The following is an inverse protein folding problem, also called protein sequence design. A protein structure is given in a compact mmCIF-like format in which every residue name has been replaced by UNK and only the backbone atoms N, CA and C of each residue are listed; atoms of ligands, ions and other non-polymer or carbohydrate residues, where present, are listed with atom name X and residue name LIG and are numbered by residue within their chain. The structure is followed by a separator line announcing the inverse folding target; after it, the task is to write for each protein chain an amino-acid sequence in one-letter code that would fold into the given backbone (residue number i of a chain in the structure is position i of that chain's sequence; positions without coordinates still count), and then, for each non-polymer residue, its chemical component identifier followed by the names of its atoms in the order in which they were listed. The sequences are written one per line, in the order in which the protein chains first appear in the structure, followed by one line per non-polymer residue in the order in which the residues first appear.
data_IF_142707637057
#
_entry.id   IF_142707637057
#
_cell.length_a   1.000
_cell.length_b   1.000
_cell.length_c   1.000
_cell.angle_alpha   90.00
_cell.angle_beta   90.00
_cell.angle_gamma   90.00
#
_symmetry.space_group_name_H-M   'P 1'
#
loop_
_entity.id
_entity.type
_entity.pdbx_description
1 polymer ?
#
# COMPACT_ATOMS: atom_id res chain seq x y z
N UNK A 1 30.06 -30.24 -68.12
CA UNK A 1 29.04 -30.84 -66.92
C UNK A 1 29.70 -30.42 -65.42
N UNK A 2 28.91 -29.18 -65.24
CA UNK A 2 29.79 -28.25 -63.46
C UNK A 2 28.28 -28.81 -62.78
N UNK A 3 28.85 -29.31 -61.63
CA UNK A 3 27.22 -29.41 -60.68
C UNK A 3 27.85 -28.37 -59.83
N UNK A 4 26.63 -27.65 -59.43
CA UNK A 4 27.04 -26.52 -58.33
C UNK A 4 26.18 -27.16 -57.33
N UNK A 5 27.16 -27.15 -56.23
CA UNK A 5 26.79 -27.39 -54.84
C UNK A 5 25.94 -26.49 -54.56
N UNK A 6 24.76 -26.86 -54.14
CA UNK A 6 23.91 -25.82 -52.67
C UNK A 6 24.33 -25.69 -52.02
N UNK A 7 25.08 -24.53 -51.00
CA UNK A 7 25.62 -24.14 -49.75
C UNK A 7 23.90 -24.03 -48.75
N UNK A 8 24.50 -24.80 -48.01
CA UNK A 8 23.04 -25.00 -46.92
C UNK A 8 23.45 -23.42 -46.17
N UNK A 9 22.74 -22.37 -45.45
CA UNK A 9 22.60 -21.63 -45.18
C UNK A 9 22.51 -22.12 -43.49
N UNK A 10 23.38 -21.72 -42.70
CA UNK A 10 23.22 -21.97 -41.26
C UNK A 10 21.67 -21.11 -40.92
N UNK A 11 21.26 -22.08 -40.28
CA UNK A 11 19.92 -21.68 -39.40
C UNK A 11 20.57 -21.04 -38.20
N UNK A 12 20.02 -19.49 -37.81
CA UNK A 12 20.13 -19.29 -36.61
C UNK A 12 19.33 -19.97 -35.97
N UNK A 13 19.89 -20.31 -34.36
CA UNK A 13 18.73 -20.81 -33.28
C UNK A 13 17.59 -19.91 -32.94
N UNK A 14 16.56 -20.27 -33.41
CA UNK A 14 15.21 -19.41 -33.07
C UNK A 14 15.15 -19.44 -31.72
N UNK A 15 15.36 -18.71 -30.76
CA UNK A 15 15.16 -17.84 -29.37
C UNK A 15 13.83 -18.54 -28.82
N UNK A 16 13.43 -19.63 -28.38
CA UNK A 16 12.49 -20.74 -28.05
C UNK A 16 11.20 -19.66 -26.83
N UNK A 17 11.07 -18.79 -27.22
CA UNK A 17 10.30 -17.64 -26.62
C UNK A 17 8.87 -18.72 -25.81
N UNK A 18 8.54 -20.17 -25.51
CA UNK A 18 7.68 -20.17 -24.54
C UNK A 18 7.55 -19.67 -23.13
N UNK A 19 6.49 -19.01 -22.83
CA UNK A 19 6.04 -18.55 -21.83
C UNK A 19 6.72 -19.44 -20.37
N UNK A 20 7.12 -18.56 -19.54
CA UNK A 20 7.73 -19.55 -18.67
C UNK A 20 7.04 -20.40 -17.87
N UNK A 21 6.64 -21.39 -17.78
CA UNK A 21 5.95 -22.60 -16.67
C UNK A 21 5.78 -22.02 -15.77
N UNK A 22 4.23 -22.67 -15.05
CA UNK A 22 3.52 -21.71 -13.49
C UNK A 22 4.83 -22.11 -12.42
N UNK A 23 5.73 -23.42 -12.47
CA UNK A 23 6.89 -23.01 -11.38
C UNK A 23 7.69 -22.28 -11.45
N UNK A 24 7.99 -21.82 -12.85
CA UNK A 24 9.28 -20.88 -12.86
C UNK A 24 8.90 -19.84 -12.49
N UNK A 25 8.13 -18.86 -13.05
CA UNK A 25 7.05 -17.70 -12.20
C UNK A 25 6.84 -18.13 -11.06
N UNK A 26 6.61 -19.01 -10.44
CA UNK A 26 6.68 -19.06 -8.79
C UNK A 26 7.84 -19.08 -8.09
N UNK A 27 8.59 -19.44 -8.50
CA UNK A 27 10.33 -19.41 -8.14
C UNK A 27 10.54 -17.95 -8.47
N UNK A 28 10.50 -17.50 -9.47
CA UNK A 28 11.08 -16.10 -9.65
C UNK A 28 10.05 -14.99 -8.66
N UNK A 29 8.84 -15.17 -8.82
CA UNK A 29 8.14 -13.95 -7.61
C UNK A 29 8.92 -14.05 -6.32
N UNK A 30 8.72 -15.88 -5.73
CA UNK A 30 9.28 -15.65 -4.38
C UNK A 30 10.85 -15.20 -4.41
N UNK A 31 11.68 -15.66 -5.17
CA UNK A 31 12.90 -14.85 -5.06
C UNK A 31 12.94 -13.11 -5.01
N UNK A 32 12.09 -12.64 -6.08
CA UNK A 32 12.00 -11.30 -6.17
C UNK A 32 11.36 -10.39 -5.25
N UNK A 33 10.45 -11.76 -4.19
CA UNK A 33 10.06 -10.92 -2.88
C UNK A 33 10.68 -11.13 -1.66
N UNK A 34 11.78 -12.09 -2.00
CA UNK A 34 12.77 -12.02 -0.73
C UNK A 34 14.31 -11.07 -0.82
N UNK A 35 14.31 -10.62 -2.24
CA UNK A 35 15.39 -9.73 -2.70
C UNK A 35 14.29 -8.20 -1.72
N UNK A 36 13.45 -8.06 -2.36
CA UNK A 36 12.48 -7.03 -1.74
C UNK A 36 12.37 -6.92 -0.50
N UNK A 37 11.97 -7.82 0.21
CA UNK A 37 11.76 -7.75 1.69
C UNK A 37 13.10 -7.50 2.61
N UNK A 38 14.45 -8.08 1.59
CA UNK A 38 16.07 -7.49 1.95
C UNK A 38 15.80 -6.29 2.43
N UNK A 39 15.50 -5.22 1.15
CA UNK A 39 15.77 -4.07 0.75
C UNK A 39 14.91 -3.24 1.67
N UNK A 40 13.83 -3.91 2.27
CA UNK A 40 13.09 -2.93 2.61
C UNK A 40 13.68 -2.88 4.42
N UNK A 41 14.49 -3.97 4.46
CA UNK A 41 14.63 -4.04 6.34
C UNK A 41 16.30 -3.49 5.93
N UNK A 42 16.76 -3.17 5.26
CA UNK A 42 18.17 -2.78 4.85
C UNK A 42 17.61 -0.88 4.91
N UNK A 43 16.56 -0.98 4.30
CA UNK A 43 15.83 0.69 4.56
C UNK A 43 15.40 1.15 6.20
N UNK A 44 15.24 -0.13 6.63
CA UNK A 44 14.31 0.10 7.74
C UNK A 44 15.88 0.49 9.05
N UNK A 45 16.89 -0.56 8.60
CA UNK A 45 18.16 -0.57 9.51
C UNK A 45 18.79 1.17 9.33
N UNK A 46 18.75 1.74 8.24
CA UNK A 46 19.40 2.81 7.60
C UNK A 46 18.30 3.91 8.09
N UNK A 47 17.30 3.86 8.23
CA UNK A 47 16.21 4.63 9.01
C UNK A 47 16.35 4.70 10.66
N UNK A 48 16.60 3.15 11.38
CA UNK A 48 16.94 3.36 12.36
C UNK A 48 18.22 3.76 13.11
N UNK A 49 19.32 4.02 12.24
CA UNK A 49 20.84 4.57 12.16
C UNK A 49 20.49 6.23 11.91
N UNK A 50 19.91 6.44 11.63
CA UNK A 50 19.00 7.84 10.77
C UNK A 50 19.11 8.87 12.33
N UNK A 51 17.98 7.83 13.08
CA UNK A 51 17.48 8.30 14.80
C UNK A 51 19.10 8.38 15.26
N UNK A 52 19.70 7.63 15.63
CA UNK A 52 20.53 7.44 16.24
C UNK A 52 21.82 8.84 15.84
N UNK A 53 21.93 8.79 14.99
CA UNK A 53 23.22 9.38 14.35
C UNK A 53 23.07 10.98 13.55
N UNK A 54 21.67 11.16 13.42
CA UNK A 54 20.71 12.59 13.06
C UNK A 54 21.93 12.63 11.26
N UNK A 55 22.75 12.20 10.87
CA UNK A 55 23.45 12.35 10.19
C UNK A 55 22.64 12.46 7.98
N UNK A 56 22.52 13.72 7.53
CA UNK A 56 21.69 13.98 6.61
C UNK A 56 21.95 12.76 5.23
N UNK A 57 23.32 12.46 5.26
CA UNK A 57 23.65 11.40 4.19
C UNK A 57 23.28 9.93 4.53
N UNK A 58 22.79 9.66 5.70
CA UNK A 58 22.72 8.27 6.15
C UNK A 58 20.81 8.58 5.92
N UNK A 59 20.09 9.62 6.09
CA UNK A 59 19.09 9.73 5.99
C UNK A 59 18.62 9.72 4.29
N UNK A 60 19.43 10.16 3.91
CA UNK A 60 19.32 10.21 2.40
C UNK A 60 19.64 8.64 1.61
N UNK A 61 20.91 7.86 1.87
CA UNK A 61 20.70 6.47 2.38
C UNK A 61 19.41 5.83 2.19
N UNK A 62 19.06 5.85 3.33
CA UNK A 62 17.46 5.37 3.78
C UNK A 62 17.03 5.81 3.06
N UNK A 63 16.16 6.78 2.32
CA UNK A 63 15.26 7.06 1.17
C UNK A 63 14.90 6.50 -0.35
N UNK A 64 17.01 6.51 -0.28
CA UNK A 64 17.32 5.65 -1.65
C UNK A 64 17.16 4.49 -1.72
N UNK A 65 17.22 3.64 -0.64
CA UNK A 65 17.45 2.35 -0.44
C UNK A 65 15.71 2.34 -0.69
N UNK A 66 14.39 3.06 0.20
CA UNK A 66 13.38 2.45 0.58
C UNK A 66 12.73 2.76 -1.20
N UNK A 67 13.03 4.12 -2.02
CA UNK A 67 12.94 4.19 -3.04
C UNK A 67 13.60 3.15 -4.27
N UNK A 68 14.59 2.28 -3.69
CA UNK A 68 14.81 0.74 -5.02
C UNK A 68 13.90 -0.22 -4.14
N UNK A 69 13.20 -0.25 -3.19
CA UNK A 69 12.93 -1.45 -2.58
C UNK A 69 11.17 -1.19 -3.07
N UNK A 70 10.65 -0.19 -3.48
CA UNK A 70 9.29 0.02 -3.71
C UNK A 70 9.54 -0.17 -5.32
N UNK A 71 10.50 0.53 -5.73
CA UNK A 71 10.74 -0.01 -7.46
C UNK A 71 10.68 -1.38 -7.83
N UNK A 72 11.57 -1.95 -6.83
CA UNK A 72 11.70 -3.71 -7.17
C UNK A 72 10.39 -4.33 -6.59
N UNK A 73 9.39 -4.16 -5.19
CA UNK A 73 8.08 -3.94 -5.75
C UNK A 73 7.01 -4.33 -6.22
N UNK A 74 7.49 -2.96 -6.99
CA UNK A 74 6.50 -2.62 -7.94
C UNK A 74 6.84 -4.03 -9.24
N UNK A 75 7.85 -3.98 -9.76
CA UNK A 75 8.03 -5.21 -10.59
C UNK A 75 7.71 -6.19 -10.43
N UNK A 76 7.98 -6.63 -8.77
CA UNK A 76 7.09 -8.37 -8.29
C UNK A 76 5.76 -7.96 -9.13
N UNK A 77 5.21 -6.92 -8.14
CA UNK A 77 3.37 -6.97 -8.56
C UNK A 77 3.14 -6.77 -10.28
N UNK A 78 4.14 -6.21 -11.10
CA UNK A 78 3.56 -5.98 -12.83
C UNK A 78 3.83 -7.47 -13.00
N UNK A 79 5.18 -8.39 -12.94
CA UNK A 79 5.18 -9.65 -13.10
C UNK A 79 4.02 -10.18 -12.87
N UNK A 80 3.58 -10.48 -11.40
CA UNK A 80 2.33 -10.83 -11.14
C UNK A 80 0.98 -10.62 -11.90
N UNK A 81 0.98 -9.44 -12.70
CA UNK A 81 -0.23 -8.59 -13.08
C UNK A 81 -0.11 -9.39 -14.65
N UNK A 82 1.17 -9.53 -15.37
CA UNK A 82 1.09 -10.01 -16.33
C UNK A 82 0.62 -11.12 -16.71
N UNK A 83 0.83 -12.04 -15.44
CA UNK A 83 0.99 -13.95 -15.13
C UNK A 83 -1.01 -13.84 -14.82
N UNK A 84 -1.57 -12.35 -14.11
CA UNK A 84 -3.20 -12.86 -13.77
C UNK A 84 -3.66 -12.03 -15.29
N UNK A 85 -3.27 -11.35 -16.03
CA UNK A 85 -3.84 -10.61 -16.90
C UNK A 85 -4.69 -9.18 -16.56
N UNK A 86 -4.49 -8.94 -15.07
CA UNK A 86 -5.33 -8.15 -14.37
C UNK A 86 -4.35 -7.13 -12.78
N UNK A 87 -4.68 -6.42 -12.29
CA UNK A 87 -4.00 -5.81 -11.13
C UNK A 87 -4.52 -7.41 -9.89
N UNK A 88 -3.12 -7.58 -9.80
CA UNK A 88 -3.19 -8.74 -8.84
C UNK A 88 -3.91 -8.27 -6.98
N UNK A 89 -5.31 -7.94 -6.96
CA UNK A 89 -6.09 -7.85 -6.12
C UNK A 89 -7.11 -9.20 -5.65
N UNK A 90 -7.12 -10.28 -6.49
CA UNK A 90 -8.41 -10.90 -6.37
C UNK A 90 -8.01 -12.17 -5.37
N UNK A 91 -6.60 -12.65 -4.95
CA UNK A 91 -5.84 -12.94 -4.08
C UNK A 91 -5.55 -12.69 -2.49
N UNK A 92 -4.89 -13.47 -1.52
CA UNK A 92 -4.76 -12.27 -0.65
C UNK A 92 -3.52 -11.93 -0.58
N UNK A 93 -2.44 -13.10 -1.69
CA UNK A 93 -1.23 -12.29 -1.69
C UNK A 93 -1.13 -11.18 -2.56
N UNK A 94 -1.97 -10.81 -3.71
CA UNK A 94 -1.57 -10.18 -4.22
C UNK A 94 -2.41 -8.87 -3.63
N UNK A 95 -3.69 -8.83 -2.99
CA UNK A 95 -4.11 -7.71 -2.39
C UNK A 95 -3.05 -6.99 -1.38
N UNK A 96 -3.04 -7.86 -0.50
CA UNK A 96 -2.12 -7.38 0.59
C UNK A 96 -0.42 -6.96 0.10
N UNK A 97 -0.16 -7.56 -1.17
CA UNK A 97 1.22 -7.25 -1.62
C UNK A 97 1.12 -5.73 -2.39
N UNK A 98 -0.05 -5.26 -2.63
CA UNK A 98 -0.44 -4.12 -3.37
C UNK A 98 -0.53 -3.20 -2.07
N UNK A 99 -1.07 -3.58 -1.04
CA UNK A 99 -1.12 -3.10 -0.17
C UNK A 99 0.01 -2.73 0.70
N UNK A 100 0.62 -3.25 0.66
CA UNK A 100 1.97 -2.86 1.74
C UNK A 100 2.87 -2.11 0.52
N UNK A 101 2.63 -2.20 -0.88
CA UNK A 101 3.41 -1.46 -1.61
C UNK A 101 2.96 0.13 -1.87
N UNK A 102 1.30 0.33 -1.72
CA UNK A 102 0.90 1.52 -1.80
C UNK A 102 1.41 2.14 -0.45
N UNK A 103 1.17 1.71 0.43
CA UNK A 103 1.55 1.77 1.63
C UNK A 103 3.08 2.35 1.94
N UNK A 104 4.07 1.87 1.68
CA UNK A 104 5.90 2.11 1.10
C UNK A 104 5.45 3.63 0.00
N UNK A 105 4.88 3.38 -1.07
CA UNK A 105 4.42 4.78 -1.99
C UNK A 105 4.00 6.03 -1.43
N UNK A 106 2.63 5.79 -0.83
CA UNK A 106 2.32 6.85 0.03
C UNK A 106 3.45 7.05 1.41
N UNK A 107 3.96 6.63 2.27
CA UNK A 107 4.52 7.02 3.02
C UNK A 107 6.61 7.86 2.47
N UNK A 108 6.96 7.01 1.25
CA UNK A 108 8.24 7.81 0.50
C UNK A 108 7.66 8.93 -0.04
N UNK A 109 6.33 9.29 -0.63
CA UNK A 109 5.81 10.54 -0.93
C UNK A 109 5.48 11.63 -0.14
N UNK A 110 4.71 11.61 1.14
CA UNK A 110 5.06 12.27 2.38
C UNK A 110 6.42 12.30 2.85
N UNK A 111 7.30 11.54 3.03
CA UNK A 111 8.60 11.57 3.48
C UNK A 111 9.23 12.57 2.30
N UNK A 112 9.22 12.42 0.99
CA UNK A 112 9.82 13.34 -0.05
C UNK A 112 8.98 14.89 0.28
N UNK A 113 7.81 14.93 0.38
CA UNK A 113 6.92 16.58 0.11
C UNK A 113 6.90 16.63 1.38
N UNK A 114 7.69 16.04 3.08
CA UNK A 114 7.42 16.89 3.76
C UNK A 114 9.21 17.24 4.40
N UNK A 115 9.72 16.31 3.96
CA UNK A 115 11.48 16.17 4.29
C UNK A 115 11.49 15.87 5.72
N UNK A 116 10.69 14.32 6.31
CA UNK A 116 11.04 14.24 7.35
C UNK A 116 11.21 12.48 7.52
N UNK A 117 12.37 12.12 7.63
CA UNK A 117 12.68 11.06 7.58
C UNK A 117 12.94 10.26 8.86
N UNK A 118 12.70 10.86 9.61
CA UNK A 118 12.22 10.58 11.31
C UNK A 118 11.72 9.14 11.87
N UNK A 119 10.05 9.61 10.41
CA UNK A 119 8.98 8.58 10.57
C UNK A 119 9.65 7.14 10.25
N UNK A 120 10.12 7.10 9.36
CA UNK A 120 10.27 5.88 8.48
C UNK A 120 10.51 4.53 9.53
N UNK A 121 11.38 4.65 10.35
CA UNK A 121 11.85 3.49 11.66
C UNK A 121 10.21 3.46 12.27
N UNK A 122 9.12 3.68 12.27
CA UNK A 122 8.03 3.34 12.36
C UNK A 122 6.97 3.11 11.22
N UNK A 123 7.13 3.12 10.83
CA UNK A 123 6.24 2.81 9.44
C UNK A 123 6.42 1.98 8.34
N UNK A 124 8.00 1.46 8.65
CA UNK A 124 8.57 0.74 7.46
C UNK A 124 8.44 -1.15 8.06
N UNK A 125 8.29 -1.08 9.32
CA UNK A 125 7.75 -2.41 10.00
C UNK A 125 6.52 -2.72 9.67
N UNK A 126 5.55 -2.00 9.42
CA UNK A 126 4.29 -2.55 8.74
C UNK A 126 4.55 -2.83 7.67
N UNK A 127 5.03 -2.15 6.96
CA UNK A 127 4.97 -2.15 5.22
C UNK A 127 5.54 -3.99 5.05
N UNK A 128 7.17 -4.34 5.62
CA UNK A 128 7.87 -5.52 6.34
C UNK A 128 6.74 -6.49 5.92
N UNK A 129 6.11 -6.33 7.71
CA UNK A 129 5.10 -7.55 8.15
C UNK A 129 4.28 -7.72 7.35
N UNK A 130 3.72 -6.81 6.48
CA UNK A 130 2.73 -6.79 5.32
C UNK A 130 2.88 -7.62 4.32
N UNK A 131 4.01 -7.25 3.87
CA UNK A 131 4.76 -8.34 2.56
C UNK A 131 5.40 -9.48 3.34
N UNK A 132 5.85 -9.46 3.83
CA UNK A 132 6.32 -10.55 4.48
C UNK A 132 4.63 -11.55 4.59
N UNK A 133 3.93 -11.45 4.93
CA UNK A 133 2.97 -11.87 5.33
C UNK A 133 2.16 -12.39 3.77
N UNK A 134 2.19 -11.59 3.37
CA UNK A 134 1.72 -11.78 1.25
C UNK A 134 2.70 -12.73 0.87
N UNK A 135 4.15 -12.90 1.25
CA UNK A 135 4.94 -13.95 1.04
C UNK A 135 4.62 -15.45 1.55
N UNK A 136 4.29 -14.98 2.67
CA UNK A 136 4.42 -16.65 3.20
C UNK A 136 2.43 -17.29 3.07
N UNK A 137 1.99 -16.41 3.13
CA UNK A 137 0.80 -16.62 1.92
C UNK A 137 0.71 -17.51 1.00
N UNK A 138 0.34 -19.45 1.04
CA UNK A 138 0.75 -19.64 -0.09
C UNK A 138 -0.44 -19.07 -1.52
N UNK A 139 0.28 -18.69 -2.43
CA UNK A 139 -0.07 -18.69 -3.62
C UNK A 139 -0.45 -19.58 -4.41
N UNK A 140 -1.89 -19.75 -4.11
CA UNK A 140 -2.61 -20.69 -5.11
C UNK A 140 -2.74 -19.73 -6.40
N UNK A 141 -2.52 -20.97 -7.93
CA UNK A 141 -2.23 -20.51 -8.78
C UNK A 141 -3.28 -19.45 -9.27
N UNK A 142 -2.97 -18.40 -9.70
CA UNK A 142 -4.05 -17.49 -9.84
C UNK A 142 -5.09 -17.72 -11.14
N UNK A 143 -6.52 -17.95 -10.33
CA UNK A 143 -7.68 -18.24 -11.30
C UNK A 143 -7.59 -17.30 -12.09
N UNK A 144 -7.26 -16.93 -13.67
CA UNK A 144 -7.65 -15.24 -14.49
C UNK A 144 -9.26 -14.73 -13.99
N UNK A 145 -9.10 -13.65 -13.13
CA UNK A 145 -10.36 -13.05 -13.29
C UNK A 145 -11.28 -12.91 -14.38
N UNK A 146 -12.59 -12.93 -14.48
CA UNK A 146 -13.01 -12.51 -15.50
C UNK A 146 -12.84 -11.57 -15.78
N UNK A 147 -12.30 -11.00 -17.25
CA UNK A 147 -12.00 -9.18 -17.56
C UNK A 147 -12.53 -8.19 -17.22
N UNK A 148 -12.71 -7.48 -16.45
CA UNK A 148 -13.44 -6.49 -15.74
C UNK A 148 -13.27 -5.00 -15.78
N UNK A 149 -12.21 -4.97 -16.83
CA UNK A 149 -11.71 -3.64 -17.31
C UNK A 149 -10.53 -2.92 -16.56
N UNK A 150 -10.22 -1.65 -17.18
CA UNK A 150 -9.53 -0.73 -16.56
C UNK A 150 -10.52 0.05 -15.37
N UNK A 151 -11.58 0.22 -15.44
CA UNK A 151 -12.21 1.52 -14.74
C UNK A 151 -12.38 0.77 -13.58
N UNK A 152 -12.36 -0.62 -13.35
CA UNK A 152 -12.67 -1.97 -12.19
C UNK A 152 -11.39 -1.64 -11.43
N UNK A 153 -9.90 -2.11 -12.75
CA UNK A 153 -9.04 -2.27 -12.11
C UNK A 153 -7.85 -0.80 -11.35
N UNK A 154 -8.75 0.60 -11.90
CA UNK A 154 -8.45 1.76 -10.99
C UNK A 154 -9.92 1.67 -9.98
N UNK A 155 -10.83 1.27 -9.80
CA UNK A 155 -11.52 1.87 -8.87
C UNK A 155 -10.84 0.87 -7.79
N UNK A 156 -10.64 -0.05 -7.76
CA UNK A 156 -9.82 -0.93 -6.61
C UNK A 156 -8.87 -0.66 -6.13
N UNK A 157 -7.76 -0.12 -6.97
CA UNK A 157 -6.38 0.66 -7.12
C UNK A 157 -6.81 2.12 -6.30
N UNK A 158 -7.46 2.30 -6.41
CA UNK A 158 -7.76 3.80 -5.48
C UNK A 158 -8.37 3.77 -4.05
N UNK A 159 -9.18 2.67 -3.99
CA UNK A 159 -9.75 2.23 -2.83
C UNK A 159 -8.85 1.76 -1.57
N UNK A 160 -7.66 0.55 -2.33
CA UNK A 160 -6.72 0.04 -1.37
C UNK A 160 -5.50 1.55 -1.14
N UNK A 161 -5.47 2.48 -2.41
CA UNK A 161 -4.52 3.41 -1.70
C UNK A 161 -4.82 4.22 -1.24
N UNK A 162 -6.57 4.66 -0.86
CA UNK A 162 -7.17 5.07 0.14
C UNK A 162 -6.43 4.83 1.29
N UNK A 163 -7.50 3.35 1.37
CA UNK A 163 -6.80 2.89 2.80
C UNK A 163 -5.61 2.63 3.29
N UNK A 164 -4.36 2.50 2.47
CA UNK A 164 -3.17 2.80 2.98
C UNK A 164 -2.65 3.49 3.67
N UNK A 165 -3.50 4.93 2.63
CA UNK A 165 -3.18 6.42 3.09
C UNK A 165 -4.30 6.61 4.75
N UNK A 166 -4.96 5.76 4.92
CA UNK A 166 -5.24 6.01 5.99
C UNK A 166 -4.77 5.12 7.01
N UNK A 167 -4.24 3.92 7.14
CA UNK A 167 -3.53 3.15 7.97
C UNK A 167 -2.33 3.68 8.04
N UNK A 168 -1.27 4.94 7.13
CA UNK A 168 0.00 5.55 7.51
C UNK A 168 -0.58 6.79 8.28
N UNK A 169 -1.73 6.90 8.04
CA UNK A 169 -2.20 8.31 9.23
C UNK A 169 -2.40 7.40 10.46
N UNK A 170 -3.06 6.73 10.68
CA UNK A 170 -3.20 5.93 12.25
C UNK A 170 -2.00 5.38 12.77
N UNK A 171 -1.05 4.94 12.15
CA UNK A 171 0.83 4.82 12.24
C UNK A 171 1.01 6.28 13.11
N UNK A 172 0.89 7.31 12.42
CA UNK A 172 1.38 8.62 13.15
C UNK A 172 0.33 9.22 13.92
N UNK A 173 -0.89 8.80 14.33
CA UNK A 173 -1.69 8.99 14.89
C UNK A 173 -1.18 8.58 16.75
N UNK A 174 -1.20 7.07 16.01
CA UNK A 174 -0.69 6.30 17.89
C UNK A 174 0.75 6.56 18.00
N UNK A 175 1.65 7.13 16.95
CA UNK A 175 3.20 7.51 17.41
C UNK A 175 2.74 8.63 18.18
N UNK A 176 2.14 9.66 17.74
CA UNK A 176 1.50 11.47 18.25
C UNK A 176 1.08 10.86 20.09
N UNK A 177 0.25 9.95 19.95
CA UNK A 177 -0.39 9.57 21.31
C UNK A 177 0.26 9.00 22.28
N UNK A 178 1.55 8.26 21.64
CA UNK A 178 2.28 7.52 22.42
C UNK A 178 3.33 8.47 23.06
N UNK A 179 3.76 9.46 22.50
CA UNK A 179 4.99 10.48 22.48
C UNK A 179 4.34 11.22 23.14
N UNK A 180 2.91 11.81 22.71
CA UNK A 180 2.14 13.13 23.64
C UNK A 180 1.61 12.86 25.33
N UNK A 181 1.95 11.28 25.60
CA UNK A 181 1.63 11.06 26.97
C UNK A 181 2.51 11.04 27.46
N UNK A 182 3.89 10.10 26.80
CA UNK A 182 5.11 10.28 27.36
C UNK A 182 5.93 11.82 27.85
N UNK A 183 5.48 12.66 27.53
CA UNK A 183 6.00 14.22 27.10
C UNK A 183 4.97 14.76 28.59
N UNK A 184 3.57 14.27 28.53
CA UNK A 184 2.71 14.73 29.67
C UNK A 184 3.34 14.16 30.98
N UNK A 185 3.34 12.92 31.06
CA UNK A 185 4.02 11.96 32.26
C UNK A 185 5.71 12.05 32.57
N UNK A 186 6.31 13.40 32.08
CA UNK A 186 7.89 14.16 32.04
C UNK A 186 8.46 12.78 32.41
N UNK A 187 8.16 11.55 31.73
CA UNK A 187 9.21 10.13 31.45
C UNK A 187 9.79 10.54 30.28
N UNK A 188 10.44 11.52 29.89
CA UNK A 188 11.57 12.08 29.23
C UNK A 188 12.74 11.27 29.06
N UNK A 189 12.97 9.77 29.13
CA UNK A 189 13.99 8.72 28.70
C UNK A 189 14.92 9.34 27.43
N UNK A 190 15.94 8.62 27.55
CA UNK A 190 17.03 9.45 26.00
C UNK A 190 16.73 9.04 24.83
N UNK A 191 15.42 8.01 24.86
CA UNK A 191 14.59 7.56 23.27
C UNK A 191 13.55 9.06 23.12
N UNK A 192 13.26 9.47 24.00
CA UNK A 192 12.13 10.35 23.53
C UNK A 192 11.88 11.03 22.94
N UNK A 193 13.38 12.35 22.74
CA UNK A 193 13.98 12.70 22.04
C UNK A 193 13.95 12.59 20.44
N UNK A 194 14.37 11.71 20.22
CA UNK A 194 14.73 10.75 19.07
C UNK A 194 13.36 10.56 17.92
N UNK A 195 12.19 10.69 18.83
CA UNK A 195 10.63 10.80 17.95
C UNK A 195 10.74 11.86 16.99
N UNK A 196 9.90 11.63 15.80
CA UNK A 196 9.69 13.54 15.14
C UNK A 196 8.67 13.90 16.26
N UNK A 197 8.85 15.00 15.90
CA UNK A 197 8.02 16.15 16.85
C UNK A 197 6.60 16.27 16.59
N UNK A 198 5.39 16.39 17.92
CA UNK A 198 4.07 15.69 17.26
C UNK A 198 3.47 17.22 16.54
N UNK A 199 4.17 18.04 15.98
CA UNK A 199 3.81 19.16 14.89
C UNK A 199 3.91 17.86 13.64
N UNK A 200 4.73 17.59 13.38
CA UNK A 200 5.17 16.85 12.02
C UNK A 200 4.39 15.40 12.27
N UNK A 201 4.29 14.78 13.16
CA UNK A 201 3.42 13.60 13.19
C UNK A 201 1.76 14.45 12.58
N UNK A 202 1.24 15.31 13.48
CA UNK A 202 0.11 15.77 13.10
C UNK A 202 -0.28 16.18 11.81
N UNK A 203 1.10 16.50 11.18
CA UNK A 203 1.04 17.29 9.67
C UNK A 203 1.16 16.12 8.77
N UNK A 204 2.06 15.33 9.00
CA UNK A 204 1.90 14.21 7.98
C UNK A 204 0.36 13.19 8.10
N UNK A 205 0.14 13.06 8.94
CA UNK A 205 -0.90 12.74 9.32
C UNK A 205 -2.23 13.33 8.60
N UNK A 206 -2.32 14.42 8.94
CA UNK A 206 -3.54 15.20 8.06
C UNK A 206 -3.20 15.10 6.43
N UNK A 207 -2.08 15.08 6.04
CA UNK A 207 -1.67 15.05 4.72
C UNK A 207 -1.95 13.40 4.18
N UNK A 208 -1.73 12.33 4.77
CA UNK A 208 -2.11 10.90 4.74
C UNK A 208 -3.81 11.12 4.57
N UNK A 209 -4.16 11.57 5.14
CA UNK A 209 -5.73 11.62 5.47
C UNK A 209 -6.31 12.43 4.24
N UNK A 210 -5.81 13.41 3.48
CA UNK A 210 -6.34 13.74 2.43
C UNK A 210 -6.08 13.48 1.22
N UNK A 211 -4.86 12.50 1.08
CA UNK A 211 -3.96 11.53 -0.05
C UNK A 211 -5.34 10.47 -0.25
N UNK A 212 -5.67 10.03 1.55
CA UNK A 212 -6.89 8.65 1.33
C UNK A 212 -8.14 9.28 0.88
N UNK A 213 -8.76 10.45 1.36
CA UNK A 213 -10.10 10.69 1.08
C UNK A 213 -9.87 11.63 -0.87
N UNK A 214 -9.17 12.52 -1.12
CA UNK A 214 -9.25 12.34 -2.80
C UNK A 214 -9.04 11.25 -3.42
N UNK A 215 -8.55 9.71 -3.31
CA UNK A 215 -8.23 8.80 -3.84
C UNK A 215 -10.06 8.22 -3.48
N UNK A 216 -9.86 7.90 -2.20
CA UNK A 216 -11.43 7.35 -2.71
C UNK A 216 -12.58 8.15 -2.86
N UNK A 217 -12.33 9.23 -3.16
CA UNK A 217 -13.50 10.02 -3.99
C UNK A 217 -13.75 9.67 -4.82
N UNK A 218 -12.39 9.43 -5.61
CA UNK A 218 -12.14 9.18 -7.18
C UNK A 218 -13.05 7.79 -7.10
N UNK A 219 -12.32 6.76 -6.51
CA UNK A 219 -12.27 5.09 -6.24
C UNK A 219 -14.14 5.02 -6.21
N UNK A 220 -14.78 5.31 -5.38
CA UNK A 220 -16.30 5.71 -5.50
C UNK A 220 -16.84 6.06 -6.71
N UNK A 221 -16.90 7.27 -7.69
CA UNK A 221 -17.18 7.65 -8.82
C UNK A 221 -17.12 6.74 -9.61
N UNK A 222 -15.89 6.16 -9.65
CA UNK A 222 -15.11 5.11 -10.99
C UNK A 222 -16.25 3.77 -10.35
N UNK A 223 -16.33 3.16 -8.85
CA UNK A 223 -17.34 2.31 -8.97
C UNK A 223 -18.66 2.29 -9.44
N UNK A 224 -19.28 3.71 -9.37
CA UNK A 224 -20.33 4.06 -9.49
C UNK A 224 -20.80 4.28 -11.09
N UNK A 225 -19.68 4.36 -12.03
CA UNK A 225 -19.80 3.93 -13.46
C UNK A 225 -19.46 2.96 -13.85
N UNK A 226 -18.93 2.11 -13.20
CA UNK A 226 -18.76 0.41 -13.53
C UNK A 226 -19.82 0.00 -13.07
N UNK A 227 -20.53 -0.02 -11.73
CA UNK A 227 -21.67 -0.82 -11.41
C UNK A 227 -22.93 -0.31 -12.97
N UNK A 228 -22.41 0.87 -13.06
CA UNK A 228 -23.96 1.93 -14.17
C UNK A 228 -23.46 0.93 -15.48
N UNK A 229 -22.73 0.46 -15.56
CA UNK A 229 -22.51 0.28 -17.32
C UNK A 229 -22.70 -1.80 -16.88
N UNK A 230 -22.24 -2.29 -16.41
CA UNK A 230 -22.46 -3.71 -15.81
C UNK A 230 -24.13 -4.49 -15.52
N UNK A 231 -24.80 -3.19 -14.37
CA UNK A 231 -25.71 -3.55 -13.42
C UNK A 231 -27.34 -2.40 -14.33
N UNK A 232 -26.93 -1.36 -15.13
CA UNK A 232 -27.77 -0.62 -15.78
C UNK A 232 -28.31 0.08 -14.05
N UNK A 233 -27.88 0.60 -13.24
CA UNK A 233 -27.85 1.26 -11.63
C UNK A 233 -26.39 1.69 -11.55
N UNK A 234 -26.69 3.04 -10.47
CA UNK A 234 -25.27 3.46 -10.12
C UNK A 234 -25.23 3.03 -8.53
N UNK A 235 -25.96 2.25 -8.07
CA UNK A 235 -26.69 1.73 -6.57
C UNK A 235 -26.84 0.32 -6.55
N UNK A 236 -26.18 -0.60 -5.62
CA UNK A 236 -26.86 -1.96 -5.36
C UNK A 236 -27.48 -1.89 -4.47
N UNK A 237 -27.35 -0.87 -3.39
CA UNK A 237 -27.47 -0.54 -1.67
C UNK A 237 -26.84 -2.22 -0.92
N UNK A 238 -25.32 -2.28 -1.41
CA UNK A 238 -24.65 -3.39 -1.00
C UNK A 238 -23.66 -3.44 0.32
N UNK A 239 -23.90 -4.09 1.48
CA UNK A 239 -23.18 -3.05 2.74
C UNK A 239 -21.79 -2.67 2.53
N UNK A 240 -21.16 -3.48 1.90
CA UNK A 240 -19.77 -2.90 1.45
C UNK A 240 -20.22 -1.40 1.01
N UNK A 241 -21.05 -0.68 -0.30
CA UNK A 241 -21.11 0.03 -0.74
C UNK A 241 -21.67 1.20 0.51
N UNK A 242 -22.16 0.63 1.46
CA UNK A 242 -22.64 1.70 2.67
C UNK A 242 -21.81 1.64 3.31
N UNK A 243 -20.91 0.59 3.97
CA UNK A 243 -19.47 0.98 4.56
C UNK A 243 -18.57 1.69 3.90
N UNK A 244 -18.72 1.64 2.97
CA UNK A 244 -17.81 2.73 2.26
C UNK A 244 -18.01 3.95 2.43
N UNK A 245 -19.31 4.55 2.42
CA UNK A 245 -19.65 5.97 2.43
C UNK A 245 -19.70 6.30 3.67
N UNK A 246 -19.88 5.66 4.80
CA UNK A 246 -19.63 5.80 6.07
C UNK A 246 -18.10 6.04 6.65
N UNK A 247 -16.96 5.23 6.26
CA UNK A 247 -15.85 5.76 5.88
C UNK A 247 -15.69 7.17 5.87
N UNK A 248 -16.13 6.80 4.11
CA UNK A 248 -15.91 8.58 3.46
C UNK A 248 -16.39 9.81 4.67
N UNK A 249 -17.83 9.56 4.85
CA UNK A 249 -17.95 10.26 6.01
C UNK A 249 -17.23 10.66 7.06
N UNK A 250 -17.27 9.81 7.99
CA UNK A 250 -16.23 10.17 9.41
C UNK A 250 -14.87 10.29 8.55
N UNK A 251 -13.97 10.14 7.95
CA UNK A 251 -13.17 11.05 7.92
C UNK A 251 -13.50 12.59 7.04
N UNK A 252 -14.45 12.64 6.48
CA UNK A 252 -14.65 14.03 6.10
C UNK A 252 -14.86 14.73 7.50
N UNK A 253 -15.93 14.30 8.33
CA UNK A 253 -16.09 14.26 9.78
C UNK A 253 -14.52 14.83 10.32
N UNK A 254 -13.60 13.80 10.04
CA UNK A 254 -12.46 14.36 10.50
C UNK A 254 -11.40 15.48 9.94
N UNK A 255 -11.56 15.45 8.42
CA UNK A 255 -10.83 17.41 8.13
C UNK A 255 -11.85 18.00 8.32
N UNK A 256 -13.21 18.21 8.68
CA UNK A 256 -13.75 19.71 9.07
C UNK A 256 -13.22 20.13 10.32
N UNK A 257 -13.50 18.98 11.88
CA UNK A 257 -13.45 19.15 13.14
C UNK A 257 -11.92 19.82 13.41
N UNK A 258 -10.45 18.73 12.52
CA UNK A 258 -9.03 18.96 12.26
C UNK A 258 -9.07 20.68 12.13
N UNK A 259 -9.88 21.36 11.66
CA UNK A 259 -9.94 22.72 11.28
C UNK A 259 -9.89 23.56 12.50
N UNK A 260 -10.61 23.64 13.42
CA UNK A 260 -11.10 23.58 14.69
C UNK A 260 -10.16 23.93 15.31
N UNK A 261 -8.97 24.90 16.60
CA UNK A 261 -8.52 24.66 17.75
C UNK A 261 -8.76 24.00 18.86
N UNK A 262 -10.05 23.55 18.73
CA UNK A 262 -10.67 22.28 19.70
C UNK A 262 -10.28 20.91 19.37
N UNK A 263 -9.94 20.19 18.31
CA UNK A 263 -9.65 19.33 18.15
C UNK A 263 -8.45 18.73 17.36
N UNK A 264 -7.48 19.62 17.73
CA UNK A 264 -6.02 19.60 17.26
C UNK A 264 -5.38 18.76 17.99
N UNK A 265 -4.22 18.38 17.91
CA UNK A 265 -3.44 16.95 18.52
C UNK A 265 -4.15 15.64 19.01
N UNK A 266 -4.67 15.55 20.29
CA UNK A 266 -4.16 14.42 20.72
C UNK A 266 -6.13 13.56 20.43
N UNK A 267 -6.81 14.53 20.26
CA UNK A 267 -8.43 15.02 19.73
C UNK A 267 -8.33 14.16 18.49
N UNK A 268 -7.84 14.54 17.86
CA UNK A 268 -7.53 14.67 16.16
C UNK A 268 -6.93 13.18 15.94
N UNK A 269 -5.78 12.88 16.63
CA UNK A 269 -5.33 11.71 16.86
C UNK A 269 -5.95 10.62 17.22
N UNK A 270 -7.23 10.62 18.32
CA UNK A 270 -7.89 9.68 18.78
C UNK A 270 -8.80 9.33 17.68
N UNK A 271 -9.42 10.54 16.76
CA UNK A 271 -10.61 9.98 16.39
C UNK A 271 -10.20 9.35 14.60
N UNK A 272 -9.23 9.98 14.53
CA UNK A 272 -8.03 9.15 13.28
C UNK A 272 -7.45 8.07 13.63
N UNK A 273 -7.54 7.42 14.69
CA UNK A 273 -7.82 5.70 15.29
C UNK A 273 -8.67 5.38 15.18
N UNK A 274 -9.75 5.88 15.33
CA UNK A 274 -11.37 5.42 15.38
C UNK A 274 -11.40 5.30 14.19
N UNK A 275 -11.25 5.92 13.45
CA UNK A 275 -11.74 6.06 11.60
C UNK A 275 -10.99 5.08 11.38
N UNK A 276 -9.64 5.09 11.55
CA UNK A 276 -9.26 3.54 10.90
C UNK A 276 -9.53 1.90 11.21
N UNK A 277 -9.88 2.13 12.82
CA UNK A 277 -10.44 0.69 13.16
C UNK A 277 -11.54 0.90 12.26
N UNK A 278 -12.83 1.49 12.59
CA UNK A 278 -13.47 1.25 11.38
C UNK A 278 -13.65 1.05 10.05
N UNK A 279 -12.39 1.20 9.48
CA UNK A 279 -12.02 1.22 8.30
C UNK A 279 -11.72 -0.59 7.90
N UNK A 280 -10.69 -0.97 9.42
CA UNK A 280 -10.37 -2.40 9.45
C UNK A 280 -11.81 -3.48 9.80
N UNK A 281 -12.70 -3.07 10.48
CA UNK A 281 -14.13 -3.61 10.76
C UNK A 281 -15.10 -3.49 9.24
N UNK A 282 -14.79 -2.87 8.85
CA UNK A 282 -15.54 -2.92 7.03
C UNK A 282 -15.04 -3.33 5.80
N UNK A 283 -13.71 -3.63 6.10
CA UNK A 283 -12.95 -4.35 5.16
C UNK A 283 -13.05 -6.29 5.67
N UNK A 284 -12.95 -6.43 7.03
CA UNK A 284 -12.95 -7.58 7.37
C UNK A 284 -14.37 -8.02 7.89
N UNK A 285 -15.40 -7.30 8.60
CA UNK A 285 -16.39 -8.05 8.99
C UNK A 285 -17.46 -7.90 7.41
N UNK A 286 -17.89 -6.34 7.27
CA UNK A 286 -18.49 -6.55 5.64
C UNK A 286 -18.34 -7.36 4.90
N UNK A 287 -17.25 -7.42 4.44
CA UNK A 287 -16.54 -7.90 3.38
C UNK A 287 -16.93 -9.60 3.22
N UNK A 288 -16.66 -10.56 4.69
CA UNK A 288 -16.45 -11.69 4.80
C UNK A 288 -18.07 -12.00 5.08
N UNK A 289 -18.90 -11.12 5.56
CA UNK A 289 -19.91 -11.72 6.05
C UNK A 289 -21.66 -11.30 5.73
N UNK A 290 -21.23 -9.67 5.54
CA UNK A 290 -22.56 -9.01 4.97
C UNK A 290 -22.40 -8.49 3.31
N UNK A 291 -21.24 -8.73 2.90
CA UNK A 291 -21.37 -8.20 1.46
C UNK A 291 -21.60 -9.58 0.36
N UNK A 292 -22.88 -9.26 -0.71
CA UNK A 292 -23.55 -10.18 -1.18
C UNK A 292 -22.75 -10.35 -2.50
N UNK A 293 -22.46 -9.09 -3.36
CA UNK A 293 -21.73 -8.80 -3.83
C UNK A 293 -19.92 -8.95 -4.62
N UNK A 294 -19.45 -8.27 -3.44
CA UNK A 294 -17.65 -8.05 -3.42
C UNK A 294 -17.28 -9.08 -2.04
N UNK A 295 -17.53 -10.22 -2.48
CA UNK A 295 -16.65 -11.46 -1.89
C UNK A 295 -15.48 -11.78 -2.55
N UNK A 296 -14.48 -11.70 -1.60
CA UNK A 296 -12.80 -11.89 -2.60
C UNK A 296 -12.40 -13.04 -2.06
N UNK A 297 -12.74 -14.11 -1.25
CA UNK A 297 -12.56 -15.07 -0.36
C UNK A 297 -13.32 -16.19 -0.71
#
# INVERSE_FOLDING_TARGET
MIRRQHGSSPKTPKLDLRPAGPLTVLLMTTHIGLETLGIYAMSLGLYVWYLYVNKLPIGRAATLTLAGGVLLHYLALLQRSRWVHSVPYDDLYGSMSLFAWLLAVTYLGLELFHGQRSVGPFVLPFVILLYAFANFAQATPPVPPPARGAEFALHVTLNILAYSAFALSFVLSLIYLVQNRLLRDRRLGTVSWRFPALEVLERMSRSSVLVGMVSLSIGIVLGFVWVNRIRGRYWNADAKEIATLLVYVSYAGYVWLARTTAWRGARAALLCVFNFLFVVFSYTVVNLYLSRYHRYF
#
